data_IF_708997403035
#
_entry.id   IF_708997403035
#
_cell.length_a   1.000
_cell.length_b   1.000
_cell.length_c   1.000
_cell.angle_alpha   90.00
_cell.angle_beta   90.00
_cell.angle_gamma   90.00
#
_symmetry.space_group_name_H-M   'P 1'
#
loop_
_entity.id
_entity.type
_entity.pdbx_description
1 polymer ?
#
# COMPACT_ATOMS: atom_id res chain seq x y z
N UNK A 1 4.97 11.03 14.90
CA UNK A 1 3.49 10.27 14.22
C UNK A 1 3.77 8.89 13.46
N UNK A 2 4.00 8.03 13.92
CA UNK A 2 4.15 6.69 13.20
C UNK A 2 3.31 6.25 11.69
N UNK A 3 4.11 6.48 10.80
CA UNK A 3 3.10 6.07 9.17
C UNK A 3 2.72 4.85 9.01
N UNK A 4 3.22 4.12 9.38
CA UNK A 4 3.01 2.39 9.98
C UNK A 4 1.30 2.63 10.75
N UNK A 5 1.22 3.28 11.60
CA UNK A 5 0.06 3.23 12.03
C UNK A 5 -0.71 4.00 11.65
N UNK A 6 -0.64 5.11 10.93
CA UNK A 6 -1.39 5.92 9.72
C UNK A 6 -1.93 5.14 8.60
N UNK A 7 -1.23 4.30 8.31
CA UNK A 7 -1.34 3.17 6.91
C UNK A 7 -2.65 2.21 8.05
N UNK A 8 -1.90 1.70 9.16
CA UNK A 8 -3.02 0.39 9.71
C UNK A 8 -4.42 1.30 9.55
N UNK A 9 -4.72 2.56 10.20
CA UNK A 9 -6.03 3.07 10.59
C UNK A 9 -6.84 3.57 9.26
N UNK A 10 -5.69 4.18 8.43
CA UNK A 10 -6.26 4.69 6.93
C UNK A 10 -6.89 3.82 5.53
N UNK A 11 -5.28 2.58 5.75
CA UNK A 11 -5.68 1.72 4.83
C UNK A 11 -6.46 0.90 4.77
N UNK A 12 -7.61 1.06 3.84
CA UNK A 12 -8.69 -0.17 3.58
C UNK A 12 -8.49 -1.59 1.93
N UNK A 13 -8.91 -2.00 2.28
CA UNK A 13 -9.22 -3.11 0.72
C UNK A 13 -9.16 -2.23 -0.30
N UNK A 14 -9.97 -1.55 -0.48
CA UNK A 14 -10.35 0.06 -1.59
C UNK A 14 -9.27 0.72 -1.62
N UNK A 15 -9.57 1.52 -0.76
CA UNK A 15 -9.03 2.74 -0.54
C UNK A 15 -8.26 3.30 0.48
N UNK A 16 -7.64 4.17 0.39
CA UNK A 16 -7.04 5.04 1.44
C UNK A 16 -8.37 5.98 2.09
N UNK A 17 -8.90 5.88 3.51
CA UNK A 17 -9.69 6.63 4.24
C UNK A 17 -9.00 8.33 3.92
N UNK A 18 -8.85 8.71 3.13
CA UNK A 18 -8.33 10.11 2.35
C UNK A 18 -9.48 11.28 4.03
N UNK A 19 -10.99 11.14 3.88
CA UNK A 19 -11.26 11.95 4.74
C UNK A 19 -11.32 11.52 6.26
N UNK A 20 -11.19 10.67 6.39
CA UNK A 20 -10.84 10.40 8.22
C UNK A 20 -9.41 10.82 8.37
N UNK A 21 -8.67 10.42 7.34
CA UNK A 21 -7.11 10.67 7.96
C UNK A 21 -6.84 12.38 7.44
N UNK A 22 -7.68 13.03 7.11
CA UNK A 22 -7.40 14.85 7.14
C UNK A 22 -8.64 15.21 8.33
N UNK A 23 -9.73 14.60 8.96
CA UNK A 23 -10.42 14.76 9.94
C UNK A 23 -9.20 14.26 11.51
N UNK A 24 -8.52 13.08 11.47
CA UNK A 24 -7.57 12.72 12.37
C UNK A 24 -6.57 13.98 12.42
N UNK A 25 -5.80 14.59 11.36
CA UNK A 25 -4.85 15.57 11.48
C UNK A 25 -5.39 17.01 11.63
N UNK A 26 -6.48 17.60 11.50
CA UNK A 26 -7.05 18.52 11.89
C UNK A 26 -7.87 18.74 13.33
N UNK A 27 -7.88 17.34 13.80
CA UNK A 27 -8.25 17.21 15.12
C UNK A 27 -7.00 17.01 16.49
N UNK A 28 -5.89 16.68 15.83
CA UNK A 28 -4.35 16.70 16.25
C UNK A 28 -3.51 17.71 16.36
N UNK A 29 -3.66 18.79 15.55
CA UNK A 29 -2.95 19.85 14.96
C UNK A 29 -2.06 18.92 14.31
N UNK A 30 -2.06 18.17 13.39
CA UNK A 30 -0.71 17.70 12.68
C UNK A 30 -0.73 18.62 10.96
N UNK A 31 -0.02 18.79 11.24
CA UNK A 31 0.62 19.26 9.60
C UNK A 31 0.65 18.20 8.54
N UNK A 32 0.73 18.34 7.24
CA UNK A 32 1.29 17.92 5.78
C UNK A 32 0.41 16.68 5.40
N UNK A 33 -0.95 16.37 5.85
CA UNK A 33 -1.87 15.36 5.66
C UNK A 33 -1.82 14.96 4.12
N UNK A 34 -2.26 16.16 3.14
CA UNK A 34 -2.13 15.99 1.71
C UNK A 34 -0.60 15.14 1.15
N UNK A 35 0.57 15.68 1.94
CA UNK A 35 2.00 14.82 1.36
C UNK A 35 1.73 13.65 1.98
N UNK A 36 1.35 13.07 3.27
CA UNK A 36 1.42 11.96 3.40
C UNK A 36 0.21 11.01 3.14
N UNK A 37 -1.00 11.23 2.40
CA UNK A 37 -1.96 10.20 1.63
C UNK A 37 -1.33 10.08 0.22
N UNK A 38 -0.30 11.42 -0.72
CA UNK A 38 0.28 11.04 -1.74
C UNK A 38 1.27 10.29 -1.22
N UNK A 39 2.17 10.68 -0.64
CA UNK A 39 3.38 9.36 -0.42
C UNK A 39 2.56 8.04 -0.35
N UNK A 40 1.44 7.51 0.92
CA UNK A 40 0.84 6.34 0.33
C UNK A 40 0.55 5.91 -0.78
N UNK A 41 -0.33 6.54 -1.85
CA UNK A 41 -0.77 6.57 -3.21
C UNK A 41 0.19 6.08 -3.81
N UNK A 42 1.32 6.81 -3.94
CA UNK A 42 2.68 6.59 -4.68
C UNK A 42 3.07 5.30 -4.30
N UNK A 43 3.18 4.75 -3.29
CA UNK A 43 3.77 3.89 -2.31
C UNK A 43 3.13 2.53 -3.49
N UNK A 44 1.33 2.56 -3.30
CA UNK A 44 0.93 1.37 -3.55
C UNK A 44 1.12 1.30 -4.97
N UNK A 45 0.91 2.57 -5.66
CA UNK A 45 0.83 2.70 -7.21
C UNK A 45 2.25 1.78 -7.82
N UNK A 46 3.46 2.41 -7.05
CA UNK A 46 4.70 1.55 -7.36
C UNK A 46 4.95 0.10 -7.23
N UNK A 47 4.35 -0.29 -6.39
CA UNK A 47 4.28 -1.67 -6.05
C UNK A 47 3.68 -2.51 -6.83
N UNK A 48 2.18 -2.26 -7.33
CA UNK A 48 1.20 -2.56 -8.22
C UNK A 48 2.21 -2.50 -9.57
N UNK A 49 2.65 -1.43 -10.01
CA UNK A 49 3.25 -1.60 -11.45
C UNK A 49 4.42 -2.51 -11.67
N UNK A 50 5.07 -2.38 -10.43
CA UNK A 50 6.27 -3.84 -10.45
C UNK A 50 5.94 -4.74 -10.29
N UNK A 51 4.89 -5.16 -10.22
CA UNK A 51 4.07 -6.66 -9.60
C UNK A 51 3.74 -6.87 -10.88
N UNK A 52 2.86 -6.08 -11.94
CA UNK A 52 2.08 -5.92 -13.06
C UNK A 52 3.70 -6.42 -14.33
N UNK A 53 4.60 -5.46 -13.96
CA UNK A 53 5.77 -5.89 -14.97
C UNK A 53 6.09 -7.21 -14.52
N UNK A 54 6.24 -7.95 -13.24
CA UNK A 54 7.10 -8.95 -13.07
C UNK A 54 5.78 -10.36 -13.38
N UNK A 55 4.82 -9.49 -13.36
CA UNK A 55 3.43 -10.35 -14.22
C UNK A 55 3.02 -10.94 -16.15
N UNK A 56 4.37 -9.63 -16.77
CA UNK A 56 3.85 -10.04 -18.06
C UNK A 56 5.00 -10.87 -18.60
N UNK A 57 4.25 -11.42 -19.83
CA UNK A 57 2.92 -11.13 -20.12
C UNK A 57 1.66 -11.66 -19.62
N UNK A 58 1.86 -12.97 -19.08
CA UNK A 58 0.13 -13.51 -18.50
C UNK A 58 0.70 -14.59 -17.27
N UNK A 59 1.78 -14.22 -16.41
CA UNK A 59 1.90 -15.13 -15.21
C UNK A 59 1.24 -14.67 -14.33
N UNK A 60 0.36 -15.60 -13.44
CA UNK A 60 -0.23 -15.71 -12.58
C UNK A 60 0.56 -15.33 -11.30
N UNK A 61 0.20 -15.07 -10.28
CA UNK A 61 1.05 -15.41 -9.09
C UNK A 61 -0.25 -15.35 -7.99
N UNK A 62 0.52 -16.35 -6.96
CA UNK A 62 -0.82 -16.98 -5.98
C UNK A 62 -0.27 -15.98 -5.01
N UNK A 63 -0.89 -15.86 -3.67
CA UNK A 63 -1.39 -14.55 -2.39
C UNK A 63 0.57 -14.14 -2.02
N UNK A 64 0.70 -15.83 -2.07
CA UNK A 64 2.55 -15.34 -1.16
C UNK A 64 3.40 -15.22 -2.30
N UNK A 65 3.23 -15.08 -3.41
CA UNK A 65 4.43 -14.42 -4.83
C UNK A 65 4.17 -13.46 -4.19
N UNK A 66 2.87 -12.67 -4.19
CA UNK A 66 2.33 -11.50 -4.21
C UNK A 66 3.21 -10.55 -3.30
N UNK A 67 2.83 -11.53 -1.79
CA UNK A 67 3.18 -10.54 -0.62
C UNK A 67 4.80 -10.78 -0.61
N UNK A 68 5.62 -11.98 -0.67
CA UNK A 68 7.16 -11.94 -1.31
C UNK A 68 7.71 -10.85 -1.98
N UNK A 69 7.03 -10.57 -3.15
CA UNK A 69 7.70 -9.45 -4.19
C UNK A 69 7.39 -8.44 -3.63
N UNK A 70 6.36 -8.26 -3.20
CA UNK A 70 5.50 -6.57 -2.35
C UNK A 70 6.69 -6.51 -1.42
N UNK A 71 6.88 -7.73 -0.10
CA UNK A 71 7.87 -7.50 0.81
C UNK A 71 9.18 -7.04 0.22
N UNK A 72 9.72 -7.57 -0.41
CA UNK A 72 11.24 -7.65 -1.05
C UNK A 72 11.41 -5.96 -1.78
N UNK A 73 10.30 -5.32 -2.56
CA UNK A 73 10.50 -4.25 -3.38
C UNK A 73 10.11 -3.08 -2.23
N UNK A 74 9.08 -3.64 -1.24
CA UNK A 74 9.10 -2.28 -0.58
C UNK A 74 10.22 -2.55 0.85
N UNK A 75 10.88 -3.09 1.03
CA UNK A 75 12.49 -3.43 1.90
C UNK A 75 13.28 -2.50 1.32
N UNK A 76 13.64 -2.63 0.06
CA UNK A 76 14.55 -2.51 -0.86
C UNK A 76 14.03 -0.93 -0.93
N UNK A 77 13.21 0.29 -1.28
CA UNK A 77 12.61 1.57 -1.40
C UNK A 77 12.13 2.30 -0.30
N UNK A 78 11.88 1.50 0.72
CA UNK A 78 11.23 2.15 1.95
C UNK A 78 11.25 1.74 2.88
N UNK A 79 12.31 1.36 3.48
CA UNK A 79 13.09 0.59 4.71
C UNK A 79 12.18 1.09 6.01
N UNK A 80 11.33 2.19 5.96
CA UNK A 80 10.53 2.66 6.81
C UNK A 80 9.10 2.14 7.14
N UNK A 81 8.71 0.89 6.10
CA UNK A 81 7.38 0.25 6.31
C UNK A 81 7.97 -0.93 6.91
N UNK A 82 7.03 -1.01 8.43
CA UNK A 82 7.42 -1.85 8.76
C UNK A 82 6.13 -3.65 8.87
N UNK A 83 6.13 -4.41 9.44
CA UNK A 83 4.72 -5.55 9.59
C UNK A 83 4.06 -5.20 9.26
N UNK A 84 3.57 -3.86 10.28
CA UNK A 84 2.24 -3.10 10.16
C UNK A 84 1.84 -2.60 9.00
N UNK A 85 2.62 -1.98 8.21
CA UNK A 85 2.23 -0.79 7.59
C UNK A 85 2.52 -1.72 6.11
N UNK A 86 3.40 -2.91 6.00
CA UNK A 86 3.28 -4.10 4.76
C UNK A 86 1.75 -4.52 4.65
N UNK A 87 1.12 -4.81 6.04
CA UNK A 87 -0.15 -5.70 5.86
C UNK A 87 -1.14 -4.85 5.84
N UNK A 88 -0.71 -3.51 5.55
CA UNK A 88 -2.09 -2.12 5.69
C UNK A 88 -1.92 -2.25 4.31
N UNK A 89 -0.63 -1.97 3.25
CA UNK A 89 -0.46 -1.67 2.09
C UNK A 89 -1.41 -2.90 1.24
N UNK A 90 -1.06 -4.25 1.92
CA UNK A 90 -1.42 -5.53 0.71
C UNK A 90 -2.75 -5.54 0.70
N UNK A 91 -3.68 -5.31 1.54
CA UNK A 91 -4.72 -5.32 1.83
C UNK A 91 -5.66 -4.49 0.17
N UNK A 92 -4.91 -3.32 0.02
CA UNK A 92 -5.06 -2.90 -1.50
C UNK A 92 -4.54 -3.80 -3.19
N UNK A 93 -3.01 -4.14 -2.04
CA UNK A 93 -2.41 -4.92 -3.25
C UNK A 93 -2.98 -5.69 -3.85
N UNK A 94 -3.74 -6.48 -3.22
CA UNK A 94 -4.35 -8.53 -3.26
C UNK A 94 -5.65 -7.72 -4.05
N UNK A 95 -6.41 -7.22 -3.21
CA UNK A 95 -7.62 -6.52 -4.50
C UNK A 95 -7.01 -6.15 -6.11
N UNK A 96 -6.39 -5.21 -6.12
CA UNK A 96 -6.10 -4.67 -7.88
C UNK A 96 -5.75 -5.55 -8.25
N UNK A 97 -4.38 -6.43 -7.33
CA UNK A 97 -3.99 -7.77 -8.66
C UNK A 97 -4.77 -8.73 -8.65
N UNK A 98 -5.60 -8.80 -8.17
CA UNK A 98 -6.73 -10.15 -8.30
C UNK A 98 -7.79 -9.67 -9.34
N UNK A 99 -8.40 -7.82 -9.32
CA UNK A 99 -9.31 -7.35 -10.17
C UNK A 99 -8.59 -7.17 -11.12
N UNK A 100 -6.97 -7.16 -11.56
CA UNK A 100 -5.94 -6.97 -12.93
C UNK A 100 -6.04 -8.84 -13.47
N UNK A 101 -6.19 -9.50 -12.58
CA UNK A 101 -5.93 -10.79 -13.11
C UNK A 101 -4.60 -11.85 -13.05
N UNK A 102 -3.68 -10.23 -12.07
CA UNK A 102 -2.00 -10.98 -11.86
C UNK A 102 -2.69 -12.55 -10.66
N UNK A 103 -3.57 -11.89 -9.60
CA UNK A 103 -3.79 -13.16 -8.45
C UNK A 103 -4.46 -13.71 -9.13
N UNK A 104 -4.57 -15.34 -8.92
CA UNK A 104 -5.79 -16.50 -9.19
C UNK A 104 -5.50 -17.39 -7.79
#
# INVERSE_FOLDING_TARGET
MDKNELLHLFSSVFSLDRDGMTLYFNRNNLADCDKVLNEFDEIRAKVYEYLWNVSQPNLTLNIVQIEALSFSFLKENYPWINEKGFKALNRYIHWICWHEGILK
#
